data_IF_755447834995
#
_entry.id   IF_755447834995
#
_cell.length_a   1.000
_cell.length_b   1.000
_cell.length_c   1.000
_cell.angle_alpha   90.00
_cell.angle_beta   90.00
_cell.angle_gamma   90.00
#
_symmetry.space_group_name_H-M   'P 1'
#
loop_
_entity.id
_entity.type
_entity.pdbx_description
1 polymer ?
#
# COMPACT_ATOMS: atom_id res chain seq x y z
N UNK A 1 10.88 10.93 -11.43
CA UNK A 1 12.18 9.71 -11.15
C UNK A 1 13.02 10.68 -10.42
N UNK A 2 12.56 10.75 -9.21
CA UNK A 2 13.30 11.20 -8.17
C UNK A 2 15.01 10.71 -8.21
N UNK A 3 15.86 11.86 -8.06
CA UNK A 3 17.48 11.66 -7.74
C UNK A 3 17.44 11.52 -6.67
N UNK A 4 17.65 10.42 -6.50
CA UNK A 4 18.34 9.69 -5.06
C UNK A 4 19.01 11.12 -3.97
N UNK A 5 18.64 11.57 -3.25
CA UNK A 5 19.84 12.97 -3.32
C UNK A 5 21.00 12.33 -2.57
N UNK A 6 22.24 13.14 -2.58
CA UNK A 6 23.92 12.13 -2.06
C UNK A 6 23.42 12.14 -0.32
N UNK A 7 22.60 12.63 0.05
CA UNK A 7 22.26 12.72 1.32
C UNK A 7 21.51 11.14 2.05
N UNK A 8 20.77 10.80 0.93
CA UNK A 8 20.12 9.02 0.93
C UNK A 8 20.88 8.22 0.26
N UNK A 9 21.74 8.58 -0.53
CA UNK A 9 22.40 7.29 -0.67
C UNK A 9 23.53 6.93 0.81
N UNK A 10 24.32 8.51 1.01
CA UNK A 10 25.33 8.24 2.32
C UNK A 10 24.70 7.46 2.97
N UNK A 11 23.51 7.86 3.55
CA UNK A 11 22.84 7.00 4.68
C UNK A 11 22.27 5.49 4.43
N UNK A 12 22.17 5.18 3.22
CA UNK A 12 21.68 4.17 2.50
C UNK A 12 22.97 3.08 3.07
N UNK A 13 24.12 3.76 2.45
CA UNK A 13 25.59 3.45 2.65
C UNK A 13 25.78 2.66 4.33
N UNK A 14 25.31 3.90 5.10
CA UNK A 14 25.55 3.78 6.62
C UNK A 14 25.05 3.64 7.29
N UNK A 15 23.99 2.40 6.63
CA UNK A 15 23.05 1.49 7.41
C UNK A 15 23.89 0.82 8.25
N UNK A 16 23.71 0.15 9.56
CA UNK A 16 23.89 -1.19 10.11
C UNK A 16 23.98 -2.81 9.21
N UNK A 17 24.37 -3.51 9.43
CA UNK A 17 24.25 -4.58 8.94
C UNK A 17 22.54 -5.55 9.65
N UNK A 18 22.27 -4.83 10.61
CA UNK A 18 21.21 -5.50 10.81
C UNK A 18 19.93 -4.20 10.20
N UNK A 19 19.87 -3.07 10.37
CA UNK A 19 19.33 -2.26 9.59
C UNK A 19 19.11 -2.87 7.91
N UNK A 20 20.22 -2.94 6.96
CA UNK A 20 20.64 -3.55 5.82
C UNK A 20 19.16 -5.28 5.74
N UNK A 21 19.11 -5.70 6.42
CA UNK A 21 18.71 -7.41 6.26
C UNK A 21 17.60 -7.11 6.69
N UNK A 22 17.25 -6.20 7.99
CA UNK A 22 15.59 -5.47 8.10
C UNK A 22 14.93 -4.48 7.03
N UNK A 23 15.52 -4.08 6.11
CA UNK A 23 15.27 -3.37 4.78
C UNK A 23 15.23 -4.35 3.48
N UNK A 24 15.84 -5.36 3.50
CA UNK A 24 15.73 -6.38 2.24
C UNK A 24 15.20 -7.42 2.75
N UNK A 25 14.60 -7.71 4.07
CA UNK A 25 13.20 -8.66 4.88
C UNK A 25 12.17 -7.98 4.50
N UNK A 26 12.13 -6.46 4.28
CA UNK A 26 10.79 -5.71 4.27
C UNK A 26 10.09 -5.43 2.91
N UNK A 27 11.40 -5.58 1.95
CA UNK A 27 11.33 -5.15 0.33
C UNK A 27 10.75 -6.82 -0.18
N UNK A 28 10.90 -7.78 0.08
CA UNK A 28 10.77 -8.83 -0.03
C UNK A 28 9.06 -8.52 0.19
N UNK A 29 8.82 -8.57 1.20
CA UNK A 29 7.42 -9.10 1.88
C UNK A 29 6.49 -7.90 0.83
N UNK A 30 7.04 -6.79 0.84
CA UNK A 30 6.63 -5.42 -0.23
C UNK A 30 6.41 -5.88 -1.54
N UNK A 31 7.71 -7.02 -1.64
CA UNK A 31 7.42 -6.86 -3.54
C UNK A 31 8.15 -5.90 -4.20
N UNK A 32 9.10 -5.02 -3.34
CA UNK A 32 9.85 -3.73 -3.89
C UNK A 32 11.19 -4.38 -3.93
N UNK A 33 12.34 -3.39 -4.58
CA UNK A 33 13.56 -3.81 -4.03
C UNK A 33 14.17 -2.77 -2.89
N UNK A 34 14.76 -3.63 -2.26
CA UNK A 34 15.28 -2.54 -1.16
C UNK A 34 15.54 -0.96 -1.36
N UNK A 35 16.35 -0.68 -2.88
CA UNK A 35 16.13 0.78 -3.14
C UNK A 35 15.05 1.85 -3.53
N UNK A 36 14.18 0.72 -3.72
CA UNK A 36 12.55 1.66 -3.70
C UNK A 36 12.22 1.84 -2.47
N UNK A 37 12.27 0.66 -1.25
CA UNK A 37 11.66 0.93 -0.50
C UNK A 37 12.26 1.88 0.70
N UNK A 38 13.39 1.88 0.51
CA UNK A 38 14.68 3.05 1.16
C UNK A 38 14.11 4.28 1.11
N UNK A 39 13.01 4.69 -0.04
CA UNK A 39 12.86 6.20 -0.16
C UNK A 39 11.35 6.52 0.83
N UNK A 40 10.71 5.28 1.59
CA UNK A 40 9.73 5.34 2.26
C UNK A 40 10.57 5.33 3.74
N UNK A 41 11.43 4.43 3.38
CA UNK A 41 12.04 4.66 4.82
C UNK A 41 12.69 5.46 5.27
N UNK A 42 13.45 6.14 4.42
CA UNK A 42 13.82 7.14 4.80
C UNK A 42 13.33 8.78 4.87
N UNK A 43 11.66 8.30 4.56
CA UNK A 43 10.78 9.54 4.57
C UNK A 43 9.41 9.37 6.24
N UNK A 44 9.25 8.37 6.34
CA UNK A 44 8.69 7.66 6.94
C UNK A 44 9.40 7.14 9.10
N UNK A 45 10.26 6.54 7.99
CA UNK A 45 11.13 5.81 8.99
C UNK A 45 10.95 3.91 8.86
N UNK A 46 11.54 2.98 9.61
CA UNK A 46 11.59 1.45 9.65
C UNK A 46 9.66 1.10 10.04
N UNK A 47 9.45 1.38 11.08
CA UNK A 47 8.67 1.02 12.09
C UNK A 47 7.43 1.27 11.22
N UNK A 48 6.97 2.37 10.42
CA UNK A 48 5.81 3.65 10.12
C UNK A 48 5.62 2.44 8.68
N UNK A 49 6.79 1.94 8.27
CA UNK A 49 6.84 1.12 6.88
C UNK A 49 6.14 -0.16 7.23
N UNK A 50 7.09 -0.67 7.95
CA UNK A 50 6.56 -1.92 8.63
C UNK A 50 5.31 -2.27 8.34
N UNK A 51 4.62 -1.28 9.76
CA UNK A 51 3.34 -1.40 10.11
C UNK A 51 2.27 -1.81 8.77
N UNK A 52 2.66 -0.23 7.59
CA UNK A 52 1.72 -0.57 6.39
C UNK A 52 2.20 -1.50 5.43
N UNK A 53 3.63 -1.89 5.08
CA UNK A 53 3.49 -3.63 4.62
C UNK A 53 2.38 -4.82 5.33
N UNK A 54 2.56 -4.67 7.04
CA UNK A 54 1.74 -5.64 7.23
C UNK A 54 0.06 -5.63 7.28
N UNK A 55 -0.25 -4.15 7.46
CA UNK A 55 -1.29 -3.87 6.98
C UNK A 55 -1.76 -3.75 5.42
N UNK A 56 -1.29 -4.58 4.58
CA UNK A 56 -1.24 -4.34 3.54
C UNK A 56 -1.97 -5.90 3.08
N UNK A 57 -0.37 -6.63 3.39
CA UNK A 57 -0.70 -7.99 3.91
C UNK A 57 -1.93 -8.27 4.28
N UNK A 58 -2.01 -8.12 5.30
CA UNK A 58 -3.39 -8.17 6.09
C UNK A 58 -4.71 -8.14 5.00
N UNK A 59 -4.84 -6.76 4.35
CA UNK A 59 -5.69 -7.02 3.81
C UNK A 59 -6.01 -7.54 2.49
N UNK A 60 -4.98 -8.24 1.77
CA UNK A 60 -4.78 -9.17 0.87
C UNK A 60 -5.38 -10.20 1.17
N UNK A 61 -5.32 -10.55 2.76
CA UNK A 61 -5.63 -12.01 3.05
C UNK A 61 -6.99 -12.04 2.93
N UNK A 62 -7.27 -10.71 3.90
CA UNK A 62 -9.05 -10.28 4.20
C UNK A 62 -9.69 -10.57 2.79
N UNK A 63 -9.30 -9.56 1.91
CA UNK A 63 -10.22 -9.63 0.81
C UNK A 63 -10.00 -10.78 -0.18
N UNK A 64 -9.12 -12.12 0.16
CA UNK A 64 -9.33 -13.35 -0.37
C UNK A 64 -10.62 -14.39 0.26
N UNK A 65 -10.71 -14.11 1.66
CA UNK A 65 -11.74 -14.84 2.36
C UNK A 65 -12.89 -13.74 2.25
N UNK A 66 -13.01 -12.75 2.07
CA UNK A 66 -14.23 -11.67 1.96
C UNK A 66 -14.45 -10.88 0.78
N UNK A 67 -14.21 -11.70 -0.21
CA UNK A 67 -14.53 -10.93 -1.91
C UNK A 67 -15.88 -9.40 -2.02
N UNK A 68 -15.39 -8.68 -2.11
CA UNK A 68 -16.13 -7.49 -2.30
C UNK A 68 -17.56 -7.52 -3.19
N UNK A 69 -18.68 -6.97 -3.59
CA UNK A 69 -19.40 -6.80 -4.17
C UNK A 69 -18.79 -6.17 -5.22
N UNK A 70 -19.17 -6.55 -7.07
CA UNK A 70 -18.75 -5.91 -7.98
C UNK A 70 -19.29 -5.09 -7.71
N UNK A 71 -18.60 -3.57 -8.56
CA UNK A 71 -19.34 -2.19 -8.45
C UNK A 71 -20.16 -2.48 -9.70
N UNK A 72 -20.13 -3.11 -10.75
CA UNK A 72 -21.57 -3.02 -11.77
C UNK A 72 -22.54 -3.91 -11.13
N UNK A 73 -22.74 -4.76 -9.80
CA UNK A 73 -23.80 -5.06 -9.51
C UNK A 73 -24.41 -4.42 -8.54
N UNK A 74 -22.99 -3.42 -7.79
CA UNK A 74 -23.77 -2.18 -6.87
C UNK A 74 -24.65 -0.76 -8.06
N UNK A 75 -23.54 -0.69 -8.77
CA UNK A 75 -24.70 0.40 -9.22
C UNK A 75 -26.16 -0.19 -10.22
N UNK A 76 -26.05 -1.45 -10.65
CA UNK A 76 -27.34 -2.30 -11.01
C UNK A 76 -28.33 -1.77 -9.73
N UNK A 77 -28.13 -2.00 -8.53
CA UNK A 77 -28.99 -2.22 -7.97
C UNK A 77 -29.19 -0.67 -7.31
N UNK A 78 -28.32 0.30 -7.15
CA UNK A 78 -28.71 1.37 -6.67
C UNK A 78 -29.55 2.04 -7.52
N UNK A 79 -29.63 1.76 -9.34
CA UNK A 79 -30.37 1.77 -10.40
C UNK A 79 -32.12 1.71 -10.32
N UNK A 80 -31.61 0.18 -9.64
CA UNK A 80 -33.27 -0.05 -9.36
C UNK A 80 -33.93 0.81 -7.94
N UNK A 81 -32.80 1.36 -7.02
CA UNK A 81 -33.38 1.82 -6.24
C UNK A 81 -34.02 3.09 -6.37
N UNK A 82 -33.45 3.64 -6.98
CA UNK A 82 -33.73 5.38 -7.77
C UNK A 82 -34.92 5.15 -8.76
N UNK A 83 -34.85 4.34 -9.18
CA UNK A 83 -36.37 4.18 -10.72
C UNK A 83 -37.45 3.71 -9.27
N UNK A 84 -37.57 3.08 -8.10
CA UNK A 84 -38.48 2.85 -7.07
C UNK A 84 -38.77 4.37 -6.52
N UNK A 85 -37.55 4.76 -5.83
CA UNK A 85 -37.94 6.20 -5.16
C UNK A 85 -37.24 7.29 -5.51
N UNK A 86 -36.74 7.72 -7.30
CA UNK A 86 -36.32 9.05 -7.30
C UNK A 86 -37.84 9.74 -7.80
N UNK A 87 -37.07 10.75 -7.02
CA UNK A 87 -37.88 12.01 -7.81
C UNK A 87 -38.22 12.17 -9.05
N UNK A 88 -38.86 12.10 -10.00
CA UNK A 88 -39.51 12.37 -11.08
C UNK A 88 -38.62 14.07 -11.28
N UNK A 89 -37.46 14.28 -11.97
CA UNK A 89 -37.14 15.39 -12.49
C UNK A 89 -38.46 15.70 -13.75
N UNK A 90 -38.94 16.97 -13.14
CA UNK A 90 -39.75 17.51 -14.06
C UNK A 90 -38.80 18.68 -15.11
#
# INVERSE_FOLDING_TARGET
MDLKSTKQLAALAALSDADRTRLERLAVMAKLSADELWLDVWRYGFDDVEEGILADMEADQYFKSNAGIDNAEVMADIKKVIAIHGKPRR
#
